data_IF_726659643343
#
_entry.id   IF_726659643343
#
_cell.length_a   1.000
_cell.length_b   1.000
_cell.length_c   1.000
_cell.angle_alpha   90.00
_cell.angle_beta   90.00
_cell.angle_gamma   90.00
#
_symmetry.space_group_name_H-M   'P 1'
#
loop_
_entity.id
_entity.type
_entity.pdbx_description
1 polymer ?
#
# COMPACT_ATOMS: atom_id res chain seq x y z
N UNK A 1 -6.62 -1.23 61.31
CA UNK A 1 -7.30 -0.48 61.26
C UNK A 1 -6.69 0.87 59.65
N UNK A 2 -7.88 1.31 59.21
CA UNK A 2 -9.03 0.60 58.56
C UNK A 2 -9.28 1.93 57.40
N UNK A 3 -9.86 1.24 56.20
CA UNK A 3 -10.39 2.02 55.34
C UNK A 3 -11.08 3.13 55.33
N UNK A 4 -10.83 4.25 53.80
CA UNK A 4 -11.82 4.92 53.11
C UNK A 4 -11.01 5.61 52.07
N UNK A 5 -11.29 5.70 51.16
CA UNK A 5 -12.27 5.46 50.22
C UNK A 5 -13.27 6.86 50.10
N UNK A 6 -12.89 7.85 49.26
CA UNK A 6 -14.12 8.51 48.69
C UNK A 6 -13.27 9.52 47.58
N UNK A 7 -13.63 9.95 46.51
CA UNK A 7 -14.34 10.85 45.52
C UNK A 7 -13.90 10.55 43.98
N UNK A 8 -15.79 10.35 43.74
CA UNK A 8 -16.33 10.80 42.37
C UNK A 8 -15.66 11.86 41.62
N UNK A 9 -15.45 11.47 40.48
CA UNK A 9 -15.45 12.16 39.12
C UNK A 9 -16.63 11.59 38.10
N UNK A 10 -18.25 11.63 37.92
CA UNK A 10 -19.11 12.38 36.77
C UNK A 10 -18.51 12.10 35.40
N UNK A 11 -19.29 10.93 34.98
CA UNK A 11 -20.16 11.38 33.78
C UNK A 11 -19.29 11.92 32.83
N UNK A 12 -19.58 11.43 31.47
CA UNK A 12 -20.14 11.39 30.47
C UNK A 12 -20.50 10.31 29.76
N UNK A 13 -21.65 10.03 29.47
CA UNK A 13 -22.35 9.33 28.52
C UNK A 13 -22.56 9.82 27.47
N UNK A 14 -21.18 9.10 25.96
CA UNK A 14 -21.75 9.66 24.33
C UNK A 14 -22.55 9.24 23.82
N UNK A 15 -23.66 9.14 23.58
CA UNK A 15 -24.91 8.56 22.74
C UNK A 15 -24.06 9.24 21.75
N UNK A 16 -23.87 8.81 20.83
CA UNK A 16 -23.16 8.75 19.36
C UNK A 16 -24.60 7.67 17.87
N UNK A 17 -24.69 8.35 17.34
CA UNK A 17 -26.31 7.69 16.48
C UNK A 17 -25.01 7.25 15.43
N UNK A 18 -25.12 5.57 15.06
CA UNK A 18 -24.66 5.32 13.90
C UNK A 18 -26.07 4.83 12.78
N UNK A 19 -26.21 6.36 12.10
CA UNK A 19 -27.22 5.94 11.01
C UNK A 19 -26.09 5.10 9.79
N UNK A 20 -27.33 4.47 9.63
CA UNK A 20 -26.89 3.57 8.36
C UNK A 20 -26.66 4.19 7.12
N UNK A 21 -25.13 3.17 6.79
CA UNK A 21 -24.80 3.17 5.38
C UNK A 21 -24.56 1.37 5.08
N UNK A 22 -25.57 1.67 4.19
CA UNK A 22 -26.55 0.74 3.44
C UNK A 22 -25.06 -0.24 2.72
N UNK A 23 -25.04 -1.32 3.03
CA UNK A 23 -23.36 -1.63 2.77
C UNK A 23 -23.98 -1.76 1.09
N UNK A 24 -22.71 -1.46 -0.06
CA UNK A 24 -22.55 -2.22 -1.52
C UNK A 24 -21.83 -3.98 -0.72
N UNK A 25 -22.53 -4.79 -0.79
CA UNK A 25 -22.65 -5.61 -0.49
C UNK A 25 -22.01 -6.55 -1.87
N UNK A 26 -20.28 -6.22 -2.31
CA UNK A 26 -20.08 -6.84 -3.54
C UNK A 26 -20.52 -8.53 -3.37
N UNK A 27 -21.15 -9.09 -3.89
CA UNK A 27 -21.52 -10.86 -4.24
C UNK A 27 -20.45 -11.04 -4.69
N UNK A 28 -19.52 -11.99 -3.91
CA UNK A 28 -18.72 -12.70 -4.91
C UNK A 28 -19.35 -13.87 -4.53
N UNK A 29 -20.36 -14.30 -5.03
CA UNK A 29 -21.00 -15.52 -5.16
C UNK A 29 -20.37 -16.81 -6.08
N UNK A 30 -19.51 -17.41 -4.91
CA UNK A 30 -18.96 -19.13 -5.32
C UNK A 30 -20.46 -19.48 -5.82
N UNK A 31 -20.68 -20.44 -6.65
CA UNK A 31 -21.03 -21.54 -6.93
C UNK A 31 -22.32 -22.14 -7.76
N UNK A 32 -21.95 -22.69 -8.76
CA UNK A 32 -23.00 -23.44 -9.44
C UNK A 32 -23.70 -23.33 -10.43
N UNK A 33 -23.22 -23.43 -11.63
CA UNK A 33 -23.41 -24.59 -12.68
C UNK A 33 -24.91 -24.23 -13.43
N UNK A 34 -25.04 -24.11 -14.79
CA UNK A 34 -25.66 -24.57 -15.96
C UNK A 34 -24.85 -24.44 -17.28
N UNK A 35 -24.22 -25.94 -17.58
CA UNK A 35 -23.56 -26.17 -18.79
C UNK A 35 -24.12 -25.45 -20.35
N UNK A 36 -23.06 -25.16 -21.33
CA UNK A 36 -22.66 -25.05 -22.39
C UNK A 36 -21.08 -25.56 -22.99
N UNK A 37 -21.01 -26.46 -23.87
CA UNK A 37 -19.80 -27.23 -23.93
C UNK A 37 -18.57 -26.63 -24.21
N UNK A 38 -17.50 -27.14 -24.12
CA UNK A 38 -16.02 -27.06 -24.35
C UNK A 38 -15.67 -26.87 -25.49
N UNK A 39 -15.16 -25.22 -25.93
CA UNK A 39 -14.47 -25.29 -26.95
C UNK A 39 -13.15 -26.20 -27.07
N UNK A 40 -13.22 -26.78 -27.84
CA UNK A 40 -12.08 -27.95 -28.81
C UNK A 40 -11.08 -26.91 -28.62
N UNK A 41 -10.20 -27.67 -27.42
CA UNK A 41 -8.66 -27.18 -27.61
C UNK A 41 -8.27 -27.62 -28.97
N UNK A 42 -8.22 -26.85 -30.11
CA UNK A 42 -7.78 -26.69 -31.02
C UNK A 42 -5.65 -26.67 -30.81
N UNK A 43 -5.03 -28.07 -30.84
CA UNK A 43 -3.83 -28.00 -30.57
C UNK A 43 -3.67 -27.35 -32.31
N UNK A 44 -2.92 -26.06 -32.14
CA UNK A 44 -2.48 -25.42 -33.17
C UNK A 44 -1.27 -26.30 -33.43
N UNK A 45 -1.03 -27.00 -34.63
CA UNK A 45 -0.07 -27.71 -34.67
C UNK A 45 1.03 -26.31 -35.46
N UNK A 46 2.19 -26.31 -34.30
CA UNK A 46 3.76 -25.46 -34.99
C UNK A 46 3.92 -26.13 -35.81
N UNK A 47 4.03 -25.69 -37.04
CA UNK A 47 3.97 -26.13 -38.55
C UNK A 47 6.02 -26.79 -38.62
N UNK A 48 6.65 -27.87 -38.70
CA UNK A 48 7.74 -28.33 -38.84
C UNK A 48 8.79 -26.66 -38.94
N UNK A 49 9.43 -26.21 -38.50
CA UNK A 49 10.78 -25.54 -38.84
C UNK A 49 11.40 -25.36 -40.43
N UNK A 50 11.71 -27.04 -40.66
CA UNK A 50 11.58 -27.05 -42.08
C UNK A 50 11.10 -26.94 -43.43
N UNK A 51 9.68 -26.86 -42.77
CA UNK A 51 8.33 -26.29 -43.51
C UNK A 51 7.64 -24.86 -43.95
N UNK A 52 9.13 -23.77 -42.84
CA UNK A 52 9.10 -22.00 -43.05
C UNK A 52 9.52 -22.19 -44.13
N UNK A 53 8.79 -21.40 -44.94
CA UNK A 53 9.14 -20.83 -46.44
C UNK A 53 10.88 -19.37 -45.76
N UNK A 54 12.06 -19.68 -46.48
CA UNK A 54 12.35 -18.77 -46.21
C UNK A 54 12.33 -17.48 -46.55
N UNK A 55 12.40 -16.56 -45.31
CA UNK A 55 12.74 -15.05 -45.61
C UNK A 55 12.95 -14.77 -46.67
N UNK A 56 12.45 -14.42 -47.29
CA UNK A 56 12.96 -13.48 -48.44
C UNK A 56 12.71 -11.92 -48.83
N UNK A 57 11.97 -11.38 -47.69
CA UNK A 57 11.37 -9.82 -47.51
C UNK A 57 12.85 -8.92 -47.44
N UNK A 58 13.47 -8.40 -48.28
CA UNK A 58 14.08 -7.29 -48.65
C UNK A 58 13.96 -5.88 -47.82
N UNK A 59 14.36 -6.27 -46.25
CA UNK A 59 14.30 -4.97 -45.06
C UNK A 59 15.31 -4.22 -45.81
N UNK A 60 16.15 -4.32 -46.74
CA UNK A 60 17.40 -3.17 -47.03
C UNK A 60 16.78 -1.94 -47.23
N UNK A 61 15.34 -1.51 -47.96
CA UNK A 61 14.88 -0.65 -47.86
C UNK A 61 13.93 0.27 -46.87
N UNK A 62 13.51 -0.92 -45.76
CA UNK A 62 13.35 -0.21 -44.95
C UNK A 62 13.97 0.87 -43.87
N UNK A 63 15.04 0.84 -43.88
CA UNK A 63 16.08 2.03 -43.29
C UNK A 63 15.45 3.60 -44.09
N UNK A 64 14.76 3.88 -44.70
CA UNK A 64 14.56 4.57 -45.54
C UNK A 64 13.97 5.60 -44.40
N UNK A 65 13.35 5.61 -43.50
CA UNK A 65 12.64 6.46 -42.35
C UNK A 65 13.81 6.90 -41.07
N UNK A 66 14.17 8.85 -41.28
CA UNK A 66 14.85 9.05 -40.11
C UNK A 66 14.28 8.36 -38.87
N UNK A 67 15.01 8.19 -37.29
CA UNK A 67 13.99 8.38 -36.50
C UNK A 67 13.25 8.86 -36.59
N UNK A 68 11.84 9.17 -36.42
CA UNK A 68 11.03 9.76 -35.89
C UNK A 68 11.54 10.50 -34.70
N UNK A 69 11.96 11.72 -34.48
CA UNK A 69 11.59 12.28 -32.90
C UNK A 69 10.43 12.59 -32.14
N UNK A 70 10.19 11.77 -31.51
CA UNK A 70 9.28 11.66 -30.74
C UNK A 70 9.81 12.21 -29.48
N UNK A 71 9.08 13.70 -29.51
CA UNK A 71 9.45 14.86 -28.21
C UNK A 71 8.00 14.38 -27.42
N UNK A 72 8.47 12.91 -26.39
CA UNK A 72 7.27 13.03 -25.15
C UNK A 72 7.12 13.80 -24.92
N UNK A 73 5.51 14.16 -24.92
CA UNK A 73 5.38 15.71 -23.79
C UNK A 73 5.76 15.61 -22.34
N UNK A 74 6.26 16.65 -21.56
CA UNK A 74 6.84 16.68 -20.46
C UNK A 74 6.14 15.75 -19.53
N UNK A 75 6.62 14.73 -18.45
CA UNK A 75 5.97 14.09 -17.86
C UNK A 75 4.84 14.54 -16.65
N UNK A 76 3.81 13.96 -17.00
CA UNK A 76 2.17 14.68 -16.40
C UNK A 76 3.16 14.94 -14.81
N UNK A 77 2.64 16.20 -14.09
CA UNK A 77 3.05 16.00 -12.48
C UNK A 77 2.43 15.32 -11.97
N UNK A 78 2.74 14.77 -11.01
CA UNK A 78 2.51 13.30 -9.94
C UNK A 78 0.72 14.21 -9.64
N UNK A 79 -0.09 13.05 -9.17
CA UNK A 79 -1.82 13.51 -9.01
C UNK A 79 -1.29 13.92 -7.87
N UNK A 80 -2.76 14.96 -7.50
CA UNK A 80 -2.76 15.85 -6.50
C UNK A 80 -2.95 14.83 -5.55
N UNK A 81 -3.54 13.98 -5.24
CA UNK A 81 -4.02 13.22 -4.15
C UNK A 81 -2.63 12.14 -3.49
N UNK A 82 -1.28 12.04 -4.44
CA UNK A 82 -0.52 11.38 -4.11
C UNK A 82 0.40 12.64 -3.15
N UNK A 83 0.85 13.97 -3.88
CA UNK A 83 1.18 14.79 -2.63
C UNK A 83 1.22 14.73 -1.81
N UNK A 84 -0.65 15.36 -1.32
CA UNK A 84 -1.48 15.75 -0.39
C UNK A 84 -0.99 14.42 0.81
N UNK A 85 -1.11 12.73 0.08
CA UNK A 85 -0.79 11.54 1.32
C UNK A 85 0.82 11.78 1.40
N UNK A 86 2.05 12.37 1.15
CA UNK A 86 3.23 12.59 1.17
C UNK A 86 2.98 13.84 2.06
N UNK A 87 2.73 14.69 1.88
CA UNK A 87 1.99 15.31 3.10
C UNK A 87 2.16 15.51 4.21
N UNK A 88 1.26 14.25 4.02
CA UNK A 88 0.49 13.89 5.36
C UNK A 88 0.83 12.18 6.37
N UNK A 89 2.13 11.92 5.98
CA UNK A 89 3.27 11.08 5.95
C UNK A 89 3.26 11.49 8.14
N UNK A 90 2.52 11.68 8.81
CA UNK A 90 2.25 12.12 10.59
C UNK A 90 2.15 11.19 11.09
N UNK A 91 2.36 10.67 12.35
CA UNK A 91 1.56 9.44 13.10
C UNK A 91 0.11 9.45 13.22
N UNK A 92 -0.99 10.40 12.59
CA UNK A 92 -2.22 10.27 12.53
C UNK A 92 -2.37 9.21 11.11
N UNK A 93 -1.71 9.41 10.11
CA UNK A 93 -1.65 8.78 9.02
C UNK A 93 -1.20 7.20 9.35
N UNK A 94 -0.02 7.09 9.63
CA UNK A 94 0.81 5.85 10.68
C UNK A 94 -0.38 5.04 11.20
N UNK A 95 -1.14 5.71 12.45
CA UNK A 95 -2.17 4.90 13.22
C UNK A 95 -3.53 5.03 12.44
N UNK A 96 -4.09 5.37 11.81
CA UNK A 96 -4.97 5.05 10.69
C UNK A 96 -4.49 3.72 10.02
N UNK A 97 -3.41 2.82 9.50
CA UNK A 97 -2.96 2.25 8.64
C UNK A 97 -2.85 0.66 9.45
N UNK A 98 -2.84 1.31 10.56
CA UNK A 98 -3.16 -0.23 11.94
C UNK A 98 -4.06 -0.73 11.94
N UNK A 99 -4.57 -2.03 13.04
CA UNK A 99 -4.78 -2.18 13.51
C UNK A 99 -5.39 -2.52 15.10
N UNK A 100 -5.55 -1.91 16.22
CA UNK A 100 -5.28 -2.00 17.44
C UNK A 100 -6.25 -2.89 18.58
N UNK A 101 -5.95 -3.20 19.39
CA UNK A 101 -6.83 -4.10 20.59
C UNK A 101 -5.97 -3.38 22.03
N UNK A 102 -7.12 -2.67 22.73
CA UNK A 102 -6.67 -2.13 23.90
C UNK A 102 -5.64 -1.53 23.74
N UNK A 103 -4.94 -0.64 22.77
CA UNK A 103 -4.10 0.28 22.80
C UNK A 103 -2.63 -0.53 21.80
N UNK A 104 -3.01 -1.88 21.72
CA UNK A 104 -1.65 -2.54 21.69
C UNK A 104 -1.88 -2.98 19.99
N UNK A 105 -0.83 -2.86 18.85
CA UNK A 105 -0.74 -2.99 17.96
C UNK A 105 -0.84 -4.48 17.73
N UNK A 106 -1.63 -4.67 16.52
CA UNK A 106 -1.98 -6.31 16.32
C UNK A 106 -1.05 -6.33 15.03
N UNK A 107 -0.24 -7.61 15.02
CA UNK A 107 -0.17 -8.24 13.43
C UNK A 107 -1.14 -9.30 13.07
N UNK A 108 -1.85 -8.95 12.04
CA UNK A 108 -2.98 -9.16 11.45
C UNK A 108 -2.87 -8.91 9.69
N UNK A 109 -4.02 -9.52 9.43
CA UNK A 109 -4.36 -9.47 7.63
C UNK A 109 -4.64 -7.89 7.20
N UNK A 110 -4.64 -7.40 8.07
CA UNK A 110 -5.21 -5.81 7.96
C UNK A 110 -3.60 -4.97 7.71
N UNK A 111 -2.74 -5.36 8.81
CA UNK A 111 -1.28 -4.41 9.03
C UNK A 111 -0.99 -5.29 7.30
N UNK A 112 -1.09 -6.48 6.74
CA UNK A 112 -0.29 -7.18 5.85
C UNK A 112 -0.56 -6.02 4.62
N UNK A 113 -2.16 -5.88 4.33
CA UNK A 113 -2.55 -5.32 3.30
C UNK A 113 -2.41 -3.68 3.28
N UNK A 114 -1.76 -2.81 4.67
CA UNK A 114 -1.38 -1.54 4.69
C UNK A 114 0.36 -1.86 4.56
N UNK A 115 0.78 -2.70 4.45
CA UNK A 115 2.09 -3.09 4.35
C UNK A 115 2.44 -2.77 2.96
N UNK A 116 1.79 -3.44 2.10
CA UNK A 116 1.68 -3.82 0.89
C UNK A 116 1.24 -2.33 -0.07
N UNK A 117 0.27 -2.16 0.68
CA UNK A 117 -0.02 -0.86 0.08
C UNK A 117 0.73 0.39 0.13
N UNK A 118 0.92 0.32 1.57
CA UNK A 118 2.63 1.56 1.79
C UNK A 118 3.56 1.12 1.41
N UNK A 119 4.13 0.43 0.84
CA UNK A 119 5.24 0.20 0.01
C UNK A 119 5.50 0.55 -0.82
N UNK A 120 4.34 0.24 -1.68
CA UNK A 120 4.05 0.78 -3.02
C UNK A 120 4.35 1.94 -3.35
N UNK A 121 3.51 3.17 -2.38
CA UNK A 121 3.20 4.55 -2.24
C UNK A 121 4.99 5.12 -2.17
N UNK A 122 5.00 4.35 -1.07
CA UNK A 122 6.81 4.63 -0.41
C UNK A 122 7.63 4.47 -1.48
N UNK A 123 7.98 3.90 -2.46
CA UNK A 123 8.50 3.61 -3.46
C UNK A 123 8.27 4.73 -4.72
N UNK A 124 7.03 5.07 -5.19
CA UNK A 124 6.86 6.06 -5.66
C UNK A 124 7.14 7.23 -4.74
N UNK A 125 6.79 7.43 -3.74
CA UNK A 125 7.67 9.03 -3.42
C UNK A 125 8.91 9.04 -2.84
N UNK A 126 9.77 7.84 -3.06
CA UNK A 126 11.00 7.80 -3.13
C UNK A 126 11.69 8.43 -4.12
N UNK A 127 10.74 8.09 -5.70
CA UNK A 127 11.28 8.77 -6.67
C UNK A 127 10.79 10.40 -6.79
N UNK A 128 10.30 10.87 -6.14
CA UNK A 128 9.76 12.19 -5.98
C UNK A 128 10.63 13.04 -5.21
N UNK A 129 11.56 12.33 -4.01
CA UNK A 129 12.02 13.34 -3.05
C UNK A 129 12.99 14.29 -4.15
N UNK A 130 13.49 14.45 -5.42
CA UNK A 130 14.28 15.94 -5.66
C UNK A 130 13.25 16.86 -6.18
N UNK A 131 11.82 16.61 -5.68
CA UNK A 131 11.25 17.31 -5.88
C UNK A 131 10.23 18.04 -4.93
N UNK A 132 10.60 17.19 -3.61
CA UNK A 132 9.94 17.41 -2.62
C UNK A 132 11.30 17.64 -1.41
N UNK A 133 12.41 18.25 -1.49
CA UNK A 133 13.48 18.20 -0.02
C UNK A 133 12.47 18.02 1.09
N UNK A 134 12.11 18.46 1.06
CA UNK A 134 11.58 18.67 2.92
C UNK A 134 10.60 17.55 3.14
N UNK A 135 10.31 17.18 2.45
CA UNK A 135 9.22 15.66 2.75
C UNK A 135 10.37 14.51 3.01
N UNK A 136 11.68 14.59 2.41
CA UNK A 136 12.63 13.13 2.63
C UNK A 136 12.75 12.95 4.01
N UNK A 137 12.94 13.66 4.89
CA UNK A 137 13.00 13.00 6.07
C UNK A 137 11.51 12.01 6.53
N UNK A 138 10.66 12.50 6.27
CA UNK A 138 9.31 11.84 6.58
C UNK A 138 9.04 10.36 5.29
N UNK A 139 9.73 11.12 4.23
CA UNK A 139 9.95 9.25 3.30
C UNK A 139 10.66 7.92 4.02
N UNK A 140 11.59 9.06 4.76
CA UNK A 140 12.77 8.25 5.26
C UNK A 140 12.22 7.40 6.95
N UNK A 141 11.26 8.11 7.69
CA UNK A 141 10.54 7.93 8.42
C UNK A 141 9.60 6.40 8.22
N UNK A 142 9.12 6.92 6.67
CA UNK A 142 7.98 5.69 6.33
C UNK A 142 8.73 4.32 6.01
N UNK A 143 9.41 4.97 5.13
CA UNK A 143 10.53 3.55 4.97
C UNK A 143 11.12 2.66 6.36
N UNK A 144 11.38 3.14 7.37
CA UNK A 144 11.50 2.40 8.77
C UNK A 144 10.30 2.07 9.14
N UNK A 145 9.04 2.55 8.98
CA UNK A 145 7.98 2.32 10.23
C UNK A 145 7.22 0.70 9.11
N UNK A 146 7.46 1.16 7.60
CA UNK A 146 6.73 -0.03 6.61
C UNK A 146 8.16 -1.27 6.92
N UNK A 147 9.38 -1.26 7.21
CA UNK A 147 10.41 -2.34 7.26
C UNK A 147 9.86 -2.83 8.80
N UNK A 148 9.52 -2.64 9.67
CA UNK A 148 9.76 -3.06 11.18
C UNK A 148 7.79 -3.64 11.28
N UNK A 149 6.89 -3.07 10.67
CA UNK A 149 5.91 -3.54 10.19
C UNK A 149 6.19 -5.17 9.27
N UNK A 150 6.60 -5.12 7.98
CA UNK A 150 6.99 -6.14 7.49
C UNK A 150 7.63 -7.52 8.53
N UNK A 151 8.76 -6.91 8.99
CA UNK A 151 9.27 -7.77 9.56
C UNK A 151 8.75 -8.47 11.11
N UNK A 152 7.90 -7.42 11.48
CA UNK A 152 6.75 -8.24 12.29
C UNK A 152 5.77 -9.11 11.60
N UNK A 153 5.67 -9.16 10.70
CA UNK A 153 4.52 -9.90 9.56
C UNK A 153 5.41 -11.42 9.47
N UNK A 154 6.22 -11.04 9.27
CA UNK A 154 8.06 -12.19 8.75
C UNK A 154 7.83 -13.06 10.06
N UNK A 155 7.66 -12.20 10.79
CA UNK A 155 8.24 -13.00 12.23
C UNK A 155 7.28 -13.86 12.99
N UNK A 156 5.87 -13.68 12.59
CA UNK A 156 4.61 -14.02 13.17
C UNK A 156 4.77 -15.30 12.13
N UNK A 157 4.93 -15.19 11.01
CA UNK A 157 4.41 -16.40 9.97
C UNK A 157 5.56 -17.42 10.54
N UNK A 158 6.69 -17.05 11.01
CA UNK A 158 7.24 -17.77 10.88
C UNK A 158 7.64 -18.64 12.51
N UNK A 159 6.23 -18.22 13.18
CA UNK A 159 5.61 -18.26 14.89
C UNK A 159 6.37 -17.84 16.00
N UNK A 160 7.52 -17.09 15.17
CA UNK A 160 8.30 -15.87 16.74
C UNK A 160 7.49 -14.80 16.86
N UNK A 161 6.80 -15.01 17.84
CA UNK A 161 5.74 -14.20 18.40
C UNK A 161 6.42 -13.56 18.96
N UNK A 162 7.49 -13.77 19.80
CA UNK A 162 8.35 -12.31 20.56
C UNK A 162 9.10 -11.74 19.25
N UNK A 163 9.87 -12.07 18.75
CA UNK A 163 10.57 -11.52 17.42
C UNK A 163 9.36 -10.20 16.83
N UNK A 164 8.03 -10.90 16.51
CA UNK A 164 7.14 -10.18 16.21
C UNK A 164 6.45 -8.81 16.88
N UNK A 165 6.30 -9.14 18.28
CA UNK A 165 6.41 -7.90 19.47
C UNK A 165 7.28 -7.51 19.50
N UNK A 166 8.67 -7.30 19.40
CA UNK A 166 9.89 -6.76 19.42
C UNK A 166 9.63 -5.68 18.40
N UNK A 167 9.54 -6.62 16.79
CA UNK A 167 9.23 -5.56 15.68
C UNK A 167 8.34 -4.97 15.40
N UNK A 168 6.90 -4.89 16.34
CA UNK A 168 6.29 -4.03 16.56
C UNK A 168 6.30 -2.97 16.93
N UNK A 169 6.95 -3.01 18.71
CA UNK A 169 6.92 -2.14 19.45
C UNK A 169 8.33 -1.04 18.86
N UNK A 170 9.23 -1.92 18.22
CA UNK A 170 10.18 -0.53 17.29
C UNK A 170 9.35 0.40 15.99
N UNK A 171 8.03 -0.18 15.45
CA UNK A 171 7.51 0.38 14.95
C UNK A 171 7.07 1.38 15.40
N UNK A 172 6.06 1.00 16.38
CA UNK A 172 5.75 2.55 17.31
C UNK A 172 6.35 3.44 18.21
N UNK A 173 7.40 3.75 18.39
CA UNK A 173 8.45 3.85 18.24
C UNK A 173 8.63 5.02 17.45
N UNK A 174 8.78 4.65 16.10
CA UNK A 174 9.23 5.46 14.76
C UNK A 174 8.17 6.19 14.98
N UNK A 175 6.82 5.94 14.90
CA UNK A 175 5.35 6.07 14.66
C UNK A 175 5.09 7.53 16.12
N UNK A 176 5.63 6.74 16.97
CA UNK A 176 5.69 8.44 18.33
C UNK A 176 6.65 9.20 18.09
N UNK A 177 7.62 8.87 16.93
CA UNK A 177 8.31 10.33 16.72
C UNK A 177 8.27 11.44 15.99
N UNK A 178 7.65 10.97 15.12
CA UNK A 178 6.79 11.73 13.75
C UNK A 178 6.33 12.70 14.63
N UNK A 179 6.18 14.19 13.78
CA UNK A 179 5.04 14.71 14.18
C UNK A 179 3.51 14.30 13.89
N UNK A 180 2.53 15.17 14.78
CA UNK A 180 1.28 14.61 15.09
C UNK A 180 -0.23 15.27 14.08
N UNK A 181 0.91 16.33 13.66
CA UNK A 181 0.09 16.99 12.21
C UNK A 181 0.91 17.56 11.09
N UNK A 182 0.19 17.57 9.95
CA UNK A 182 1.36 17.84 8.72
C UNK A 182 1.98 18.67 8.64
N UNK A 183 3.07 18.62 8.03
CA UNK A 183 3.75 19.81 8.03
C UNK A 183 3.24 20.95 6.85
N UNK A 184 2.76 22.63 7.79
CA UNK A 184 1.73 23.24 7.08
C UNK A 184 2.52 23.98 6.08
N UNK A 185 3.76 23.59 5.69
CA UNK A 185 4.50 24.24 3.95
C UNK A 185 4.68 22.88 3.16
N UNK A 186 4.25 21.67 3.30
CA UNK A 186 3.80 20.60 2.60
C UNK A 186 2.95 20.82 0.98
N UNK A 187 2.14 21.95 1.54
CA UNK A 187 1.18 22.62 0.13
C UNK A 187 1.81 23.76 -0.64
N UNK A 188 1.85 23.01 -1.07
CA UNK A 188 2.39 24.78 -2.61
C UNK A 188 1.58 25.22 -3.30
#
# INVERSE_FOLDING_TARGET
MKRQVDSRIWIAAVLSVMLGLTGCTADFGAGAGNGTPSPAASTASVPDPDDVPPDTTDYSKDAGNEPQAYEYEEEPPPAESVVHTLCNLNQVYFDGLRTVNSGTPIVDDKLRRSVVGLTDLLDYWDTLRTQFPDAADDIDAGIAIAQKWDEALLSRENGDDAAADKAMASAEKLVAELPKEAAADCVQ
#
